data_IF_848006046758
#
_entry.id   IF_848006046758
#
_cell.length_a   1.000
_cell.length_b   1.000
_cell.length_c   1.000
_cell.angle_alpha   90.00
_cell.angle_beta   90.00
_cell.angle_gamma   90.00
#
_symmetry.space_group_name_H-M   'P 1'
#
loop_
_entity.id
_entity.type
_entity.pdbx_description
1 polymer ?
#
# COMPACT_ATOMS: atom_id res chain seq x y z
N UNK A 1 11.80 13.14 -8.95
CA UNK A 1 10.98 11.46 -9.18
C UNK A 1 12.22 10.52 -8.79
N UNK A 2 12.07 9.37 -8.45
CA UNK A 2 13.46 8.63 -8.06
C UNK A 2 14.17 8.15 -9.38
N UNK A 3 13.65 7.69 -10.10
CA UNK A 3 13.83 7.22 -11.53
C UNK A 3 14.79 5.68 -11.19
N UNK A 4 15.60 5.92 -12.05
CA UNK A 4 16.31 4.33 -11.82
C UNK A 4 17.29 4.34 -10.06
N UNK A 5 17.26 5.64 -9.79
CA UNK A 5 17.68 5.43 -8.51
C UNK A 5 16.36 4.67 -7.52
N UNK A 6 15.57 4.17 -7.98
CA UNK A 6 14.46 3.58 -7.19
C UNK A 6 14.93 2.15 -6.95
N UNK A 7 16.32 1.26 -7.81
CA UNK A 7 16.13 0.05 -7.57
C UNK A 7 17.07 -0.35 -6.40
N UNK A 8 16.90 -0.74 -5.41
CA UNK A 8 17.05 -1.50 -4.27
C UNK A 8 16.67 -0.49 -3.09
N UNK A 9 16.04 0.37 -3.26
CA UNK A 9 15.42 1.65 -2.67
C UNK A 9 14.63 0.83 -1.46
N UNK A 10 13.96 1.88 -0.33
CA UNK A 10 13.33 1.49 0.38
C UNK A 10 11.93 2.38 -0.10
N UNK A 11 10.94 1.82 0.01
CA UNK A 11 9.73 2.98 -0.54
C UNK A 11 8.59 2.63 0.45
N UNK A 12 8.62 3.81 1.45
CA UNK A 12 7.43 4.10 2.63
C UNK A 12 5.81 4.76 1.96
N UNK A 13 5.30 4.24 2.17
CA UNK A 13 3.76 4.81 1.61
C UNK A 13 2.73 4.39 3.00
N UNK A 14 2.03 5.38 3.07
CA UNK A 14 1.10 5.69 4.28
C UNK A 14 -0.15 4.49 4.02
N UNK A 15 -0.16 4.15 2.88
CA UNK A 15 -1.29 3.32 2.62
C UNK A 15 -0.83 1.86 2.18
N UNK A 16 -1.12 0.65 2.03
CA UNK A 16 -0.81 -0.75 1.18
C UNK A 16 -1.14 -0.38 -0.33
N UNK A 17 0.18 -0.57 -1.03
CA UNK A 17 0.01 -0.55 -2.66
C UNK A 17 -0.81 -1.40 -2.78
N UNK A 18 -2.12 -1.14 -3.93
CA UNK A 18 -3.09 -1.20 -4.34
C UNK A 18 -2.88 -2.54 -5.77
N UNK A 19 -3.27 -3.78 -5.38
CA UNK A 19 -2.94 -4.96 -6.22
C UNK A 19 -3.90 -5.09 -6.96
N UNK A 20 -4.96 -4.52 -7.54
CA UNK A 20 -5.85 -4.35 -8.29
C UNK A 20 -6.15 -3.81 -9.75
N UNK A 21 -6.70 -4.31 -10.55
CA UNK A 21 -6.20 -3.69 -12.16
C UNK A 21 -7.22 -2.46 -12.05
N UNK A 22 -7.91 -0.84 -11.95
CA UNK A 22 -8.95 0.08 -12.07
C UNK A 22 -8.43 0.53 -12.95
N UNK A 23 -8.72 1.84 -12.77
CA UNK A 23 -8.29 2.96 -13.80
C UNK A 23 -7.52 3.41 -13.61
N UNK A 24 -6.55 2.89 -13.10
CA UNK A 24 -4.77 3.05 -13.64
C UNK A 24 -4.05 1.37 -13.23
N UNK A 25 -2.96 1.24 -13.71
CA UNK A 25 -2.15 -0.36 -13.31
C UNK A 25 -2.01 -0.41 -11.77
N UNK A 26 -2.28 -1.75 -11.32
CA UNK A 26 -1.43 -1.60 -9.92
C UNK A 26 -0.21 -0.93 -9.86
N UNK A 27 -0.22 -0.17 -8.09
CA UNK A 27 1.48 0.38 -7.95
C UNK A 27 2.48 -0.77 -7.10
N UNK A 28 1.46 -2.30 -6.99
CA UNK A 28 2.34 -2.90 -6.68
C UNK A 28 3.40 -3.56 -7.89
N UNK A 29 2.55 -3.42 -9.19
CA UNK A 29 3.41 -4.05 -10.19
C UNK A 29 4.48 -2.83 -10.73
N UNK A 30 4.06 -1.70 -10.58
CA UNK A 30 5.09 -1.30 -10.60
C UNK A 30 6.07 -0.59 -9.56
N UNK A 31 6.16 -1.38 -8.39
CA UNK A 31 7.13 -1.52 -7.33
C UNK A 31 8.19 -2.62 -7.26
N UNK A 32 7.23 -3.54 -7.85
CA UNK A 32 8.32 -4.76 -8.77
C UNK A 32 8.75 -4.25 -10.09
N UNK A 33 8.44 -3.70 -10.99
CA UNK A 33 9.40 -3.01 -12.11
C UNK A 33 10.68 -1.99 -11.68
N UNK A 34 10.27 -1.67 -10.92
CA UNK A 34 10.93 -0.57 -10.12
C UNK A 34 12.28 -1.10 -9.90
N UNK A 35 12.37 -2.60 -9.21
CA UNK A 35 13.09 -3.06 -8.42
C UNK A 35 13.58 -2.72 -6.71
N UNK A 36 12.61 -1.91 -6.13
CA UNK A 36 12.68 -1.48 -4.98
C UNK A 36 12.79 -2.76 -4.05
N UNK A 37 13.89 -2.79 -2.86
CA UNK A 37 14.50 -4.15 -2.32
C UNK A 37 13.43 -4.28 -1.02
N UNK A 38 12.50 -2.93 -0.81
CA UNK A 38 11.92 -3.09 0.97
C UNK A 38 10.95 -1.77 0.38
N UNK A 39 9.59 -2.38 0.80
CA UNK A 39 8.62 -1.68 0.89
C UNK A 39 7.52 -1.64 2.87
N UNK A 40 7.65 -0.52 2.71
CA UNK A 40 7.01 -0.31 4.61
C UNK A 40 5.49 0.61 4.35
N UNK A 41 4.57 0.09 5.04
CA UNK A 41 3.17 0.20 4.43
C UNK A 41 2.95 1.27 6.00
N UNK A 42 2.32 2.39 6.69
CA UNK A 42 1.86 2.40 7.46
C UNK A 42 0.37 1.62 8.16
N UNK A 43 -0.29 1.52 7.00
CA UNK A 43 -1.43 0.59 7.74
C UNK A 43 -2.04 -0.34 6.22
N UNK A 44 -2.50 -1.73 6.30
CA UNK A 44 -3.11 -2.35 5.20
C UNK A 44 -4.12 -1.92 5.00
N UNK A 45 -4.78 -1.79 3.59
CA UNK A 45 -5.81 -1.19 2.82
C UNK A 45 -6.91 -2.28 3.52
N UNK A 46 -8.30 -1.65 4.51
CA UNK A 46 -9.04 -2.21 4.58
C UNK A 46 -10.01 -2.91 3.50
N UNK A 47 -9.95 -2.69 2.43
CA UNK A 47 -10.88 -3.49 1.67
C UNK A 47 -10.23 -4.71 0.93
N UNK A 48 -11.13 -5.76 1.11
CA UNK A 48 -10.71 -7.29 0.25
C UNK A 48 -9.95 -7.08 -1.11
N UNK A 49 -9.48 -6.10 -1.34
CA UNK A 49 -8.87 -5.92 -2.90
C UNK A 49 -7.71 -5.96 -3.02
N UNK A 50 -7.06 -5.43 -1.75
CA UNK A 50 -5.49 -5.09 -1.47
C UNK A 50 -4.49 -6.87 -1.19
N UNK A 51 -5.01 -7.64 -0.71
CA UNK A 51 -4.93 -8.39 0.31
C UNK A 51 -3.87 -9.99 -0.92
N UNK A 52 -3.92 -9.43 -2.05
CA UNK A 52 -3.09 -10.38 -3.16
C UNK A 52 -1.58 -9.21 -3.02
N UNK A 53 -1.17 -8.76 -2.35
CA UNK A 53 0.30 -8.00 -2.61
C UNK A 53 1.26 -8.62 -1.86
N UNK A 54 0.94 -9.52 -0.64
CA UNK A 54 1.74 -10.16 0.01
C UNK A 54 2.63 -11.38 -0.86
N UNK A 55 1.85 -11.91 -1.92
CA UNK A 55 2.60 -13.35 -2.60
C UNK A 55 3.41 -12.44 -3.54
N UNK A 56 2.78 -12.05 -4.46
CA UNK A 56 4.16 -11.25 -5.42
C UNK A 56 5.15 -10.51 -5.01
N UNK A 57 4.74 -9.71 -4.09
CA UNK A 57 6.39 -9.11 -3.54
C UNK A 57 7.17 -10.16 -2.73
N UNK A 58 6.75 -10.79 -2.36
CA UNK A 58 7.44 -12.24 -1.89
C UNK A 58 8.39 -13.22 -2.91
N UNK A 59 7.30 -13.22 -3.84
CA UNK A 59 8.08 -13.95 -5.34
C UNK A 59 9.16 -12.98 -5.90
N UNK A 60 8.83 -11.59 -5.54
CA UNK A 60 10.06 -10.93 -6.63
C UNK A 60 11.29 -10.42 -5.37
N UNK A 61 10.97 -10.84 -4.44
CA UNK A 61 12.37 -10.68 -3.54
C UNK A 61 12.35 -9.64 -2.54
N UNK A 62 11.07 -8.63 -2.51
CA UNK A 62 10.55 -7.35 -1.82
C UNK A 62 10.29 -7.73 -0.29
N UNK A 63 11.25 -6.97 0.54
CA UNK A 63 10.93 -7.35 2.15
C UNK A 63 9.25 -6.15 2.72
N UNK A 64 8.42 -6.87 2.77
CA UNK A 64 7.52 -6.06 3.33
C UNK A 64 6.98 -6.09 4.78
N UNK A 65 6.68 -4.79 5.43
CA UNK A 65 6.64 -4.63 6.72
C UNK A 65 5.39 -3.46 6.55
N UNK A 66 4.45 -3.76 7.49
CA UNK A 66 3.37 -3.04 8.06
C UNK A 66 3.45 -2.02 9.32
N UNK A 67 2.83 -1.23 9.75
CA UNK A 67 2.48 -0.98 11.02
C UNK A 67 2.83 0.88 11.19
N UNK A 68 4.26 0.75 10.76
CA UNK A 68 4.78 1.97 10.95
C UNK A 68 4.17 3.50 10.94
N UNK A 69 3.97 4.15 12.04
CA UNK A 69 3.02 5.23 12.35
C UNK A 69 1.31 4.67 12.06
N UNK A 70 0.99 3.87 12.14
CA UNK A 70 -0.33 3.45 11.45
C UNK A 70 -1.51 4.54 12.16
N UNK A 71 -1.33 5.03 14.10
CA UNK A 71 -2.41 5.75 13.95
C UNK A 71 -2.31 7.35 13.42
N UNK A 72 -1.24 7.73 12.99
CA UNK A 72 -1.28 8.64 12.00
C UNK A 72 -1.95 8.87 10.84
N UNK A 73 -1.80 7.90 9.96
CA UNK A 73 -1.97 7.04 8.51
C UNK A 73 -3.25 6.93 8.74
N UNK A 74 -4.07 6.48 9.52
CA UNK A 74 -5.49 6.06 10.06
C UNK A 74 -6.23 7.56 9.83
N UNK A 75 -5.06 8.67 10.73
CA UNK A 75 -5.88 9.71 11.03
C UNK A 75 -6.08 10.66 9.97
N UNK A 76 -4.95 10.60 9.10
CA UNK A 76 -5.43 11.16 7.66
C UNK A 76 -6.38 10.37 6.62
N UNK A 77 -7.09 9.41 6.98
CA UNK A 77 -7.75 8.69 6.15
C UNK A 77 -9.50 8.41 6.94
N UNK A 78 -9.59 9.08 7.69
CA UNK A 78 -10.82 8.52 8.82
C UNK A 78 -11.96 8.46 7.53
N UNK A 79 -12.63 9.27 7.28
CA UNK A 79 -13.68 8.99 6.49
C UNK A 79 -13.73 8.04 5.38
N UNK A 80 -11.98 7.78 4.55
CA UNK A 80 -12.29 6.32 4.05
C UNK A 80 -12.49 4.77 4.73
N UNK A 81 -11.49 5.57 5.59
CA UNK A 81 -11.70 4.03 6.90
C UNK A 81 -13.03 3.75 7.58
N UNK A 82 -13.82 4.91 7.68
CA UNK A 82 -15.05 4.40 8.20
C UNK A 82 -15.71 4.17 7.37
N UNK A 83 -16.14 4.59 6.08
CA UNK A 83 -16.96 4.09 5.06
C UNK A 83 -16.40 2.64 4.81
N UNK A 84 -15.00 2.12 4.59
CA UNK A 84 -14.63 0.97 3.91
C UNK A 84 -14.50 -0.12 5.25
N UNK A 85 -14.82 0.39 6.63
CA UNK A 85 -14.79 -0.86 7.61
C UNK A 85 -15.90 -1.04 7.83
N UNK A 86 -17.22 0.26 8.02
CA UNK A 86 -18.57 -0.17 8.26
C UNK A 86 -19.57 0.10 7.60
N UNK A 87 -19.50 0.63 6.50
CA UNK A 87 -20.37 1.04 5.47
C UNK A 87 -21.07 2.33 5.83
N UNK A 88 -20.65 3.58 6.54
CA UNK A 88 -21.16 4.60 6.90
C UNK A 88 -20.34 5.19 6.39
N UNK A 89 -20.56 6.69 6.40
CA UNK A 89 -20.10 8.52 6.01
C UNK A 89 -19.37 8.67 7.31
N UNK A 90 -18.59 9.74 7.15
CA UNK A 90 -18.37 10.48 8.11
C UNK A 90 -19.12 10.54 9.49
N UNK A 91 -19.72 11.22 9.01
CA UNK A 91 -20.84 12.35 9.73
C UNK A 91 -22.16 11.20 9.36
N UNK A 92 -22.54 10.59 9.20
CA UNK A 92 -23.67 9.13 9.17
C UNK A 92 -23.49 8.32 10.71
#
# INVERSE_FOLDING_TARGET
MAGEKAKGATAYVTLEPCSHHGRTPPCCDALIAAGVARVVASMQDPTRRSWAWTLPSAQAGIDVSHGLMMSEAEQLNKGFLKRMRTGFLIFS
#
